data_IF_704173427234
#
_entry.id   IF_704173427234
#
_cell.length_a   1.000
_cell.length_b   1.000
_cell.length_c   1.000
_cell.angle_alpha   90.00
_cell.angle_beta   90.00
_cell.angle_gamma   90.00
#
_symmetry.space_group_name_H-M   'P 1'
#
loop_
_entity.id
_entity.type
_entity.pdbx_description
1 polymer ?
#
# COMPACT_ATOMS: atom_id res chain seq x y z
N UNK A 1 15.81 -17.84 0.72
CA UNK A 1 15.82 -16.56 -0.66
C UNK A 1 14.48 -15.46 -0.77
N UNK A 2 15.37 -14.15 -0.56
CA UNK A 2 14.36 -13.21 -0.60
C UNK A 2 14.05 -12.37 -2.34
N UNK A 3 13.15 -13.33 -3.05
CA UNK A 3 12.86 -13.42 -4.27
C UNK A 3 12.09 -12.03 -4.64
N UNK A 4 10.95 -11.54 -3.65
CA UNK A 4 9.96 -10.79 -3.76
C UNK A 4 10.15 -9.54 -2.99
N UNK A 5 10.65 -8.86 -4.34
CA UNK A 5 10.75 -7.39 -3.39
C UNK A 5 10.34 -6.27 -4.65
N UNK A 6 9.90 -5.54 -4.86
CA UNK A 6 8.93 -4.78 -5.34
C UNK A 6 9.59 -3.30 -4.97
N UNK A 7 9.90 -2.55 -6.22
CA UNK A 7 9.52 -1.18 -5.99
C UNK A 7 8.62 -0.43 -6.71
N UNK A 8 7.82 0.58 -6.34
CA UNK A 8 7.22 1.02 -7.21
C UNK A 8 6.94 2.47 -7.19
N UNK A 9 6.85 3.35 -8.13
CA UNK A 9 6.76 5.17 -8.04
C UNK A 9 5.25 5.40 -8.34
N UNK A 10 4.75 6.18 -7.43
CA UNK A 10 3.20 7.22 -8.30
C UNK A 10 2.60 7.86 -7.40
N UNK A 11 1.42 8.10 -7.63
CA UNK A 11 0.91 9.39 -6.69
C UNK A 11 -0.26 8.38 -5.72
N UNK A 12 -0.41 9.04 -4.46
CA UNK A 12 -1.03 8.30 -3.41
C UNK A 12 -2.89 8.94 -3.41
N UNK A 13 -3.43 8.55 -3.61
CA UNK A 13 -4.75 9.00 -4.34
C UNK A 13 -5.91 8.94 -2.82
N UNK A 14 -5.14 8.04 -1.62
CA UNK A 14 -6.22 8.49 -0.95
C UNK A 14 -5.48 8.17 0.57
N UNK A 15 -6.22 8.96 1.49
CA UNK A 15 -5.45 8.94 3.00
C UNK A 15 -5.63 7.17 3.58
N UNK A 16 -4.83 6.54 4.18
CA UNK A 16 -4.61 5.48 4.80
C UNK A 16 -5.90 4.57 5.43
N UNK A 17 -6.63 3.88 5.17
CA UNK A 17 -7.87 3.64 6.14
C UNK A 17 -7.06 2.70 6.85
N UNK A 18 -7.89 2.50 7.93
CA UNK A 18 -7.66 1.32 9.28
C UNK A 18 -8.56 -0.16 8.35
N UNK A 19 -7.59 -1.24 8.62
CA UNK A 19 -7.93 -2.53 7.74
C UNK A 19 -8.39 -3.61 8.93
N UNK A 20 -7.48 -3.50 9.45
CA UNK A 20 -7.82 -4.82 10.49
C UNK A 20 -6.28 -4.99 11.46
N UNK A 21 -6.53 -5.34 12.87
CA UNK A 21 -5.00 -6.28 13.53
C UNK A 21 -4.67 -7.09 13.48
N UNK A 22 -3.27 -7.45 12.94
CA UNK A 22 -2.49 -8.64 12.82
C UNK A 22 -2.74 -9.51 13.96
N UNK A 23 -2.00 -10.61 14.02
CA UNK A 23 -1.78 -11.58 14.77
C UNK A 23 -1.07 -11.40 15.92
N UNK A 24 -0.15 -10.06 15.85
CA UNK A 24 1.12 -9.67 16.84
C UNK A 24 0.68 -8.49 16.67
N UNK A 25 -0.80 -7.60 17.03
CA UNK A 25 -0.97 -6.62 17.43
C UNK A 25 -0.61 -5.82 16.62
N UNK A 26 -0.20 -5.56 16.08
CA UNK A 26 0.06 -4.41 14.86
C UNK A 26 -0.98 -3.83 13.79
N UNK A 27 -1.82 -2.69 13.82
CA UNK A 27 -2.85 -2.22 13.39
C UNK A 27 -2.29 -2.10 11.78
N UNK A 28 -2.52 -2.63 10.44
CA UNK A 28 -2.92 -2.56 9.72
C UNK A 28 -3.98 -1.19 8.72
N UNK A 29 -3.14 -0.65 7.29
CA UNK A 29 -3.74 0.29 7.47
C UNK A 29 -3.87 0.27 5.55
N UNK A 30 -4.75 0.28 5.14
CA UNK A 30 -4.75 0.32 3.25
C UNK A 30 -4.99 1.63 3.20
N UNK A 31 -3.98 1.75 1.55
CA UNK A 31 -4.40 2.60 0.42
C UNK A 31 -4.06 2.40 -0.90
N UNK A 32 -4.53 3.49 -1.50
CA UNK A 32 -4.07 3.25 -3.55
C UNK A 32 -2.91 4.28 -3.66
N UNK A 33 -2.21 3.61 -4.61
CA UNK A 33 -1.36 4.48 -5.16
C UNK A 33 -1.78 4.19 -7.24
N UNK A 34 -1.67 5.45 -7.51
CA UNK A 34 -1.60 5.27 -9.22
C UNK A 34 -0.23 5.33 -10.08
N UNK A 35 0.02 4.36 -10.74
CA UNK A 35 1.45 4.30 -11.33
C UNK A 35 1.23 4.13 -12.55
N UNK A 36 1.73 5.26 -13.53
CA UNK A 36 1.69 5.70 -14.76
C UNK A 36 2.60 4.55 -15.70
N UNK A 37 2.12 3.74 -16.54
CA UNK A 37 2.97 2.68 -17.33
C UNK A 37 3.79 3.93 -18.69
N UNK A 38 4.48 3.76 -19.32
CA UNK A 38 4.96 4.16 -20.28
C UNK A 38 4.20 4.18 -21.67
N UNK A 39 3.52 3.21 -21.36
CA UNK A 39 2.36 3.32 -22.74
C UNK A 39 1.00 4.26 -22.19
N UNK A 40 1.39 4.82 -20.73
CA UNK A 40 0.10 6.28 -20.82
C UNK A 40 -1.34 5.45 -20.04
N UNK A 41 -1.08 4.20 -19.91
CA UNK A 41 -2.35 3.39 -18.76
C UNK A 41 -1.57 3.65 -17.48
N UNK A 42 -2.75 4.03 -16.90
CA UNK A 42 -2.81 4.26 -15.43
C UNK A 42 -3.03 2.46 -14.62
N UNK A 43 -1.82 2.43 -13.52
CA UNK A 43 -2.42 0.94 -13.12
C UNK A 43 -2.86 1.42 -11.54
N UNK A 44 -3.92 1.01 -10.73
CA UNK A 44 -4.17 1.23 -9.35
C UNK A 44 -3.81 0.05 -8.33
N UNK A 45 -3.04 0.71 -7.65
CA UNK A 45 -2.24 -0.74 -6.53
C UNK A 45 -2.43 -0.80 -5.43
N UNK A 46 -3.19 -1.55 -4.96
CA UNK A 46 -3.73 -1.45 -3.39
C UNK A 46 -1.86 -1.84 -2.07
N UNK A 47 -1.79 -0.95 -1.50
CA UNK A 47 -0.57 -0.67 -0.60
C UNK A 47 -1.12 -1.32 0.72
N UNK A 48 -0.49 -1.93 1.52
CA UNK A 48 -0.73 -2.47 3.19
C UNK A 48 -0.08 -2.26 4.11
N UNK A 49 0.16 -1.06 4.81
CA UNK A 49 1.22 -0.94 5.76
C UNK A 49 0.92 -1.05 7.31
N UNK A 50 1.45 -1.24 8.38
CA UNK A 50 1.88 -0.70 9.49
C UNK A 50 1.14 0.54 10.12
N UNK A 51 0.37 0.97 10.99
CA UNK A 51 0.48 2.05 11.80
C UNK A 51 1.39 3.53 11.12
N UNK A 52 2.73 3.01 11.61
CA UNK A 52 3.53 4.11 11.83
C UNK A 52 3.78 5.11 9.78
N UNK A 53 4.14 3.53 9.39
CA UNK A 53 4.35 4.01 7.36
C UNK A 53 2.53 4.34 7.12
N UNK A 54 1.45 4.42 7.66
CA UNK A 54 0.80 5.28 7.06
C UNK A 54 0.46 6.57 7.53
N UNK A 55 0.79 7.26 8.76
CA UNK A 55 0.98 8.20 9.09
C UNK A 55 2.18 9.22 8.50
N UNK A 56 3.48 8.64 7.75
CA UNK A 56 4.13 9.15 6.64
C UNK A 56 3.66 9.13 5.45
N UNK A 57 2.56 8.29 4.91
CA UNK A 57 1.73 8.23 3.61
C UNK A 57 1.15 9.42 3.72
N UNK A 58 0.48 9.50 5.07
CA UNK A 58 -0.84 9.85 4.95
C UNK A 58 -0.13 11.98 4.48
N UNK A 59 0.95 11.89 5.06
CA UNK A 59 1.69 13.53 4.75
C UNK A 59 1.97 13.59 3.41
N UNK A 60 2.04 12.96 2.60
CA UNK A 60 1.93 12.67 0.97
C UNK A 60 1.22 12.41 -0.01
N UNK A 61 -0.42 11.99 0.65
CA UNK A 61 -1.82 12.59 -0.10
C UNK A 61 -1.56 13.50 -0.90
N UNK A 62 -2.02 12.95 -2.27
CA UNK A 62 -1.91 13.69 -3.58
C UNK A 62 -0.83 14.19 -4.09
N UNK A 63 0.57 14.03 -3.57
CA UNK A 63 1.68 13.45 -3.88
C UNK A 63 2.00 12.34 -4.90
N UNK A 64 3.22 12.39 -4.70
CA UNK A 64 3.82 11.29 -5.60
C UNK A 64 5.11 10.81 -5.05
N UNK A 65 5.22 9.71 -4.49
CA UNK A 65 6.40 8.51 -3.97
C UNK A 65 6.99 7.86 -4.57
N UNK A 66 7.88 7.21 -3.88
CA UNK A 66 8.36 5.59 -4.19
C UNK A 66 8.66 4.82 -2.93
N UNK A 67 8.10 3.64 -2.79
CA UNK A 67 7.87 2.31 -1.73
C UNK A 67 8.39 0.90 -2.30
N UNK A 68 9.12 0.89 -1.38
CA UNK A 68 9.74 -0.37 -1.14
C UNK A 68 8.85 -1.60 -0.61
N UNK A 69 8.95 -2.75 -0.81
CA UNK A 69 8.02 -3.47 -0.43
C UNK A 69 8.02 -5.27 -1.06
N UNK A 70 6.92 -5.80 -0.43
CA UNK A 70 6.69 -6.89 -1.15
C UNK A 70 5.18 -7.21 -1.57
N UNK A 71 4.85 -8.22 -2.69
CA UNK A 71 3.92 -8.53 -3.44
C UNK A 71 2.73 -9.72 -2.22
N UNK A 72 2.14 -9.84 -1.68
CA UNK A 72 1.39 -10.34 -1.07
C UNK A 72 0.14 -10.72 -1.24
N UNK A 73 -0.74 -12.31 -1.41
CA UNK A 73 -1.72 -12.74 -1.14
C UNK A 73 -2.35 -13.02 0.16
N UNK A 74 -3.49 -12.98 0.56
CA UNK A 74 -3.66 -13.61 1.67
C UNK A 74 -5.47 -13.31 1.36
N UNK A 75 -6.42 -14.24 2.20
CA UNK A 75 -7.57 -14.81 2.20
C UNK A 75 -7.92 -13.66 3.41
N UNK A 76 -8.99 -12.97 2.62
CA UNK A 76 -9.53 -12.04 3.60
C UNK A 76 -10.77 -12.14 4.63
N UNK A 77 -10.59 -12.48 5.70
CA UNK A 77 -11.89 -13.15 6.78
C UNK A 77 -12.67 -12.13 6.74
N UNK A 78 -12.55 -10.63 6.44
CA UNK A 78 -13.44 -9.90 7.08
C UNK A 78 -15.21 -10.23 6.10
N UNK A 79 -15.37 -11.20 5.81
CA UNK A 79 -16.30 -11.80 5.03
C UNK A 79 -17.47 -12.90 5.73
N UNK A 80 -16.58 -13.23 6.94
CA UNK A 80 -17.20 -14.46 7.09
C UNK A 80 -18.29 -14.02 8.95
#
# INVERSE_FOLDING_TARGET
>A
MENNKVKITGKIMETPEYVLTASDGRKIYRTKMEVMRTSGSIDTIPIQVPENLAWEILSYTGGRITIYGEYRSYNDLSES
#
